data_IF_484355224682
#
_entry.id   IF_484355224682
#
_cell.length_a   1.000
_cell.length_b   1.000
_cell.length_c   1.000
_cell.angle_alpha   90.00
_cell.angle_beta   90.00
_cell.angle_gamma   90.00
#
_symmetry.space_group_name_H-M   'P 1'
#
loop_
_entity.id
_entity.type
_entity.pdbx_description
1 polymer ?
#
# COMPACT_ATOMS: atom_id res chain seq x y z
N UNK A 1 -6.00 -15.69 78.64
CA UNK A 1 -6.11 -14.57 77.73
C UNK A 1 -4.53 -14.14 77.21
N UNK A 2 -4.22 -14.44 75.47
CA UNK A 2 -5.58 -13.69 74.76
C UNK A 2 -5.85 -14.79 73.52
N UNK A 3 -5.95 -14.75 72.54
CA UNK A 3 -6.19 -15.69 71.77
C UNK A 3 -5.99 -14.97 70.53
N UNK A 4 -4.85 -15.64 69.74
CA UNK A 4 -4.29 -15.12 68.32
C UNK A 4 -5.04 -16.11 67.13
N UNK A 5 -5.86 -14.68 66.48
CA UNK A 5 -7.14 -15.91 64.94
C UNK A 5 -5.76 -16.01 63.82
N UNK A 6 -5.81 -16.86 63.38
CA UNK A 6 -5.15 -17.83 62.37
C UNK A 6 -6.31 -17.42 60.69
N UNK A 7 -5.67 -15.69 60.50
CA UNK A 7 -6.71 -15.40 58.82
C UNK A 7 -6.34 -16.35 57.93
N UNK A 8 -6.64 -17.39 57.20
CA UNK A 8 -6.47 -18.02 56.49
C UNK A 8 -6.43 -17.52 54.98
N UNK A 9 -5.85 -16.90 54.31
CA UNK A 9 -5.57 -16.18 53.32
C UNK A 9 -5.80 -17.27 51.29
N UNK A 10 -7.26 -17.95 51.27
CA UNK A 10 -7.28 -18.54 50.35
C UNK A 10 -6.73 -17.96 49.08
N UNK A 11 -5.12 -18.03 48.60
CA UNK A 11 -5.03 -17.64 46.85
C UNK A 11 -5.86 -18.31 46.24
N UNK A 12 -6.80 -17.62 45.52
CA UNK A 12 -7.71 -18.10 44.24
C UNK A 12 -6.44 -18.17 43.38
N UNK A 13 -5.86 -19.29 43.04
CA UNK A 13 -5.96 -19.45 41.24
C UNK A 13 -6.35 -19.02 40.18
N UNK A 14 -5.89 -17.96 39.44
CA UNK A 14 -6.46 -17.25 38.21
C UNK A 14 -6.02 -18.07 37.25
N UNK A 15 -6.98 -19.42 37.37
CA UNK A 15 -6.69 -20.19 35.93
C UNK A 15 -7.15 -19.49 34.71
N UNK A 16 -6.30 -18.51 34.09
CA UNK A 16 -6.76 -17.29 33.00
C UNK A 16 -6.61 -18.73 32.16
N UNK A 17 -7.46 -18.73 30.89
CA UNK A 17 -7.40 -19.95 30.00
C UNK A 17 -6.23 -19.19 28.82
N UNK A 18 -4.64 -19.32 29.03
CA UNK A 18 -4.28 -19.11 27.95
C UNK A 18 -4.34 -19.72 26.76
N UNK A 19 -4.05 -19.60 25.79
CA UNK A 19 -4.32 -19.85 24.55
C UNK A 19 -3.60 -21.40 24.60
N UNK A 20 -3.67 -22.24 24.26
CA UNK A 20 -3.11 -23.28 24.00
C UNK A 20 -1.70 -23.40 22.67
N UNK A 21 -0.73 -22.78 22.35
CA UNK A 21 0.27 -22.33 21.48
C UNK A 21 1.18 -21.79 21.84
N UNK A 22 1.08 -20.54 22.84
CA UNK A 22 2.16 -19.56 22.99
C UNK A 22 3.31 -19.98 23.47
N UNK A 23 3.35 -21.26 24.41
CA UNK A 23 4.37 -21.75 25.25
C UNK A 23 5.56 -22.72 23.89
N UNK A 24 4.67 -23.05 22.79
CA UNK A 24 5.63 -23.57 21.45
C UNK A 24 6.26 -22.57 20.63
N UNK A 25 5.52 -21.68 20.49
CA UNK A 25 6.32 -20.77 19.71
C UNK A 25 7.72 -19.61 20.56
N UNK A 26 7.58 -20.05 21.80
CA UNK A 26 8.63 -19.13 22.60
C UNK A 26 10.01 -20.02 22.82
N UNK A 27 9.73 -21.55 23.26
CA UNK A 27 10.31 -22.01 23.30
C UNK A 27 11.40 -23.20 22.26
N UNK A 28 11.04 -23.16 21.59
CA UNK A 28 11.10 -23.74 20.32
C UNK A 28 12.50 -23.30 19.72
N UNK A 29 13.86 -23.95 18.93
CA UNK A 29 14.74 -23.46 17.83
C UNK A 29 14.52 -22.66 16.94
N UNK A 30 14.50 -21.43 16.68
CA UNK A 30 14.46 -20.78 15.84
C UNK A 30 14.45 -21.31 14.57
N UNK A 31 15.47 -22.01 14.31
CA UNK A 31 16.08 -22.81 13.06
C UNK A 31 15.20 -23.70 12.68
N UNK A 32 14.73 -24.30 13.77
CA UNK A 32 13.63 -25.73 13.61
C UNK A 32 12.37 -25.07 13.16
N UNK A 33 12.17 -23.93 13.31
CA UNK A 33 10.58 -23.26 12.98
C UNK A 33 10.98 -22.93 11.83
N UNK A 34 11.77 -22.38 10.76
CA UNK A 34 11.97 -22.10 9.73
C UNK A 34 12.42 -23.13 8.54
N UNK A 35 13.17 -24.11 8.77
CA UNK A 35 13.06 -25.45 8.15
C UNK A 35 11.58 -26.06 7.60
N UNK A 36 11.98 -25.70 6.50
CA UNK A 36 10.87 -26.82 5.71
C UNK A 36 11.74 -27.95 4.69
N UNK A 37 11.56 -29.22 5.21
CA UNK A 37 11.80 -30.10 4.42
C UNK A 37 11.73 -30.47 3.26
N UNK A 38 13.09 -30.47 2.56
CA UNK A 38 12.79 -31.35 0.78
C UNK A 38 11.01 -31.99 1.10
N UNK A 39 10.14 -31.77 -0.32
CA UNK A 39 8.94 -32.31 -0.61
C UNK A 39 8.14 -31.73 0.53
N UNK A 40 8.10 -30.97 1.67
CA UNK A 40 7.45 -29.92 1.88
C UNK A 40 6.50 -28.58 1.60
N UNK A 41 5.95 -27.90 1.92
CA UNK A 41 5.18 -26.91 1.30
C UNK A 41 5.50 -26.03 2.67
N UNK A 42 6.43 -24.16 2.20
CA UNK A 42 5.50 -23.47 3.19
C UNK A 42 3.74 -23.24 3.34
N UNK A 43 4.09 -22.68 4.41
CA UNK A 43 2.51 -22.65 5.01
C UNK A 43 2.11 -21.05 4.84
N UNK A 44 2.44 -19.90 4.57
CA UNK A 44 2.11 -18.93 3.44
C UNK A 44 2.94 -18.69 2.54
N UNK A 45 2.43 -17.36 1.43
CA UNK A 45 3.18 -16.86 0.51
C UNK A 45 3.30 -15.52 1.11
N UNK A 46 4.62 -14.80 0.66
CA UNK A 46 4.85 -13.55 1.34
C UNK A 46 4.98 -12.53 -0.38
N UNK A 47 4.11 -11.88 -0.83
CA UNK A 47 4.40 -11.22 -1.89
C UNK A 47 5.07 -9.59 -1.38
N UNK A 48 6.17 -9.40 -1.58
CA UNK A 48 7.06 -8.48 -1.03
C UNK A 48 7.56 -7.80 -2.48
N UNK A 49 7.54 -6.05 -1.95
CA UNK A 49 8.04 -5.46 -2.99
C UNK A 49 9.53 -5.39 -2.93
N UNK A 50 10.17 -5.39 -4.32
CA UNK A 50 11.43 -5.26 -5.03
C UNK A 50 12.32 -3.50 -4.57
N UNK A 51 11.42 -2.76 -3.83
CA UNK A 51 11.51 -1.45 -4.04
C UNK A 51 12.08 -0.94 -5.67
N UNK A 52 13.55 -0.38 -5.21
CA UNK A 52 14.17 0.59 -6.44
C UNK A 52 14.32 -0.75 -7.81
N UNK A 53 14.28 -2.06 -7.86
CA UNK A 53 14.70 -2.53 -8.55
C UNK A 53 12.98 -2.90 -9.93
N UNK A 54 12.23 -2.47 -9.20
CA UNK A 54 10.61 -2.27 -10.00
C UNK A 54 10.13 -3.51 -9.79
N UNK A 55 10.09 -4.74 -9.40
CA UNK A 55 9.97 -6.12 -9.32
C UNK A 55 9.02 -6.63 -8.14
N UNK A 56 8.09 -7.96 -7.99
CA UNK A 56 7.44 -8.58 -7.04
C UNK A 56 8.58 -9.99 -6.55
N UNK A 57 8.59 -10.23 -5.31
CA UNK A 57 9.24 -11.17 -5.10
C UNK A 57 8.43 -12.17 -4.01
N UNK A 58 8.15 -13.19 -4.84
CA UNK A 58 7.22 -13.95 -3.96
C UNK A 58 7.97 -14.85 -2.81
N UNK A 59 7.90 -15.12 -1.84
CA UNK A 59 8.59 -15.59 -1.02
C UNK A 59 7.83 -17.16 -0.18
N UNK A 60 8.36 -17.95 0.51
CA UNK A 60 7.17 -19.04 0.87
C UNK A 60 7.87 -18.59 2.87
N UNK A 61 6.96 -18.99 3.76
CA UNK A 61 7.07 -18.73 5.03
C UNK A 61 6.57 -19.83 5.54
N UNK A 62 7.38 -20.22 6.49
CA UNK A 62 8.22 -20.04 7.32
C UNK A 62 10.07 -19.90 6.63
N UNK A 63 10.32 -20.33 5.56
CA UNK A 63 11.37 -21.10 4.83
C UNK A 63 12.23 -19.64 4.62
N UNK A 64 11.66 -18.60 4.08
CA UNK A 64 12.26 -17.56 3.31
C UNK A 64 12.92 -17.91 2.12
N UNK A 65 12.08 -19.36 1.35
CA UNK A 65 12.83 -19.18 0.22
C UNK A 65 11.93 -18.19 -0.86
N UNK A 66 13.04 -17.95 -2.10
CA UNK A 66 12.45 -17.20 -2.83
C UNK A 66 11.65 -18.31 -4.04
N UNK A 67 10.43 -17.99 -4.44
CA UNK A 67 10.08 -19.34 -5.62
C UNK A 67 9.87 -18.42 -6.92
N UNK A 68 9.34 -17.03 -7.06
CA UNK A 68 9.12 -16.18 -8.36
C UNK A 68 9.63 -14.40 -8.25
N UNK A 69 10.29 -14.58 -9.25
CA UNK A 69 9.78 -12.75 -9.23
C UNK A 69 9.25 -12.92 -10.32
N UNK A 70 7.89 -11.77 -10.08
CA UNK A 70 7.12 -11.27 -10.72
C UNK A 70 7.63 -9.95 -11.53
N UNK A 71 8.03 -9.81 -12.72
CA UNK A 71 8.46 -7.98 -13.40
C UNK A 71 7.37 -7.07 -13.74
N UNK A 72 7.30 -6.55 -13.04
CA UNK A 72 6.25 -5.34 -13.12
C UNK A 72 6.87 -4.16 -13.75
N UNK A 73 7.76 -2.99 -12.92
CA UNK A 73 7.87 -1.59 -13.89
C UNK A 73 9.39 -1.99 -13.98
N UNK A 74 10.26 -3.07 -14.30
CA UNK A 74 11.50 -3.03 -15.00
C UNK A 74 11.14 -4.28 -16.11
N UNK A 75 12.76 -4.09 -16.97
CA UNK A 75 12.06 -5.54 -18.13
C UNK A 75 12.76 -6.39 -17.18
N UNK A 76 12.29 -7.74 -17.60
CA UNK A 76 12.41 -9.13 -17.35
C UNK A 76 12.89 -10.11 -18.00
N UNK A 77 14.11 -9.86 -18.66
CA UNK A 77 14.33 -10.76 -19.70
C UNK A 77 14.90 -12.31 -19.77
N UNK A 78 14.54 -12.73 -18.35
CA UNK A 78 13.83 -14.18 -18.15
C UNK A 78 13.03 -14.78 -18.53
N UNK A 79 11.90 -14.05 -18.65
CA UNK A 79 10.39 -14.00 -19.11
C UNK A 79 10.43 -13.63 -20.29
N UNK A 80 11.16 -12.86 -20.81
CA UNK A 80 10.72 -11.80 -21.90
C UNK A 80 9.96 -10.79 -21.83
N UNK A 81 9.61 -10.15 -20.54
CA UNK A 81 8.77 -8.96 -20.23
C UNK A 81 9.18 -7.87 -20.55
N UNK A 82 8.83 -7.08 -20.83
CA UNK A 82 9.18 -5.34 -21.92
C UNK A 82 9.82 -5.67 -23.10
N UNK A 83 10.03 -7.12 -23.54
CA UNK A 83 10.98 -7.06 -24.91
C UNK A 83 9.35 -7.80 -25.80
N UNK A 84 8.37 -8.58 -25.28
CA UNK A 84 7.63 -8.93 -26.33
C UNK A 84 6.21 -7.78 -26.62
N UNK A 85 5.75 -8.10 -27.69
CA UNK A 85 4.52 -6.64 -27.96
C UNK A 85 3.82 -6.85 -27.14
N UNK A 86 3.02 -7.58 -26.35
CA UNK A 86 2.24 -7.70 -25.16
C UNK A 86 2.60 -6.84 -23.96
N UNK A 87 4.36 -6.97 -23.65
CA UNK A 87 4.40 -6.30 -22.75
C UNK A 87 5.27 -5.11 -22.84
N UNK A 88 5.83 -4.62 -24.22
CA UNK A 88 6.32 -3.39 -24.36
C UNK A 88 5.49 -1.82 -23.74
N UNK A 89 4.14 -1.78 -24.39
CA UNK A 89 3.74 -0.99 -23.62
C UNK A 89 3.29 -0.80 -22.57
N UNK A 90 3.50 -2.37 -21.25
CA UNK A 90 3.36 -2.02 -19.95
C UNK A 90 4.21 -0.60 -19.45
N UNK A 91 5.49 -0.93 -19.91
CA UNK A 91 6.67 0.01 -19.71
C UNK A 91 6.66 1.71 -20.37
N UNK A 92 5.37 2.12 -21.25
CA UNK A 92 5.35 3.36 -21.88
C UNK A 92 4.55 4.02 -21.38
N UNK A 93 4.92 5.14 -21.04
CA UNK A 93 4.50 6.30 -19.29
C UNK A 93 4.47 7.75 -20.72
N UNK A 94 3.59 8.55 -20.45
CA UNK A 94 3.11 9.92 -20.25
C UNK A 94 4.99 10.99 -20.97
N UNK A 95 6.19 9.92 -20.62
CA UNK A 95 7.36 10.53 -20.55
C UNK A 95 8.01 9.39 -21.42
N UNK A 96 7.49 8.80 -22.46
CA UNK A 96 8.30 7.71 -23.09
C UNK A 96 8.87 6.24 -22.37
N UNK A 97 9.60 5.48 -22.53
CA UNK A 97 9.98 4.30 -22.43
C UNK A 97 10.02 4.02 -20.58
N UNK A 98 10.33 3.77 -19.93
CA UNK A 98 10.82 3.95 -18.40
C UNK A 98 10.39 2.26 -18.08
N UNK A 99 11.66 1.60 -18.18
CA UNK A 99 12.06 0.42 -17.36
C UNK A 99 12.22 -0.19 -16.03
N UNK A 100 12.39 1.17 -15.52
CA UNK A 100 12.63 0.44 -14.01
C UNK A 100 11.22 1.88 -13.15
N UNK A 101 11.08 1.24 -12.15
CA UNK A 101 10.44 2.10 -10.86
C UNK A 101 11.32 2.07 -9.06
N UNK A 102 10.87 2.67 -8.41
CA UNK A 102 10.70 2.05 -6.98
C UNK A 102 9.39 1.51 -6.67
N UNK A 103 9.10 0.46 -6.95
CA UNK A 103 8.03 -0.48 -6.37
C UNK A 103 7.46 -0.31 -4.86
N UNK A 104 6.85 0.25 -4.37
CA UNK A 104 6.62 0.09 -2.91
C UNK A 104 6.34 -0.41 -1.60
N UNK A 105 4.94 -0.34 -2.07
CA UNK A 105 3.70 -1.08 -1.53
C UNK A 105 3.08 -1.94 -2.00
N UNK A 106 2.80 -3.31 -1.59
CA UNK A 106 1.63 -4.52 -1.62
C UNK A 106 0.22 -4.10 -0.91
N UNK A 107 -0.66 -4.75 -2.17
CA UNK A 107 -1.88 -4.43 -1.54
C UNK A 107 -2.56 -5.71 -1.94
N UNK A 108 -3.46 -6.56 -1.07
CA UNK A 108 -3.94 -7.66 -1.79
C UNK A 108 -5.48 -7.45 -1.95
N UNK A 109 -6.12 -8.20 -2.70
CA UNK A 109 -7.76 -7.74 -3.53
C UNK A 109 -8.41 -8.48 -1.77
N UNK A 110 -9.27 -7.88 -1.50
CA UNK A 110 -10.12 -8.20 -0.48
C UNK A 110 -11.99 -8.08 -0.93
N UNK A 111 -12.09 -8.93 0.41
CA UNK A 111 -13.94 -8.99 0.01
C UNK A 111 -14.52 -9.16 1.79
N UNK A 112 -15.17 -8.60 1.99
CA UNK A 112 -15.67 -8.27 3.52
C UNK A 112 -14.36 -8.08 4.26
N UNK A 113 -13.09 -7.73 3.96
CA UNK A 113 -11.81 -7.23 4.79
C UNK A 113 -10.95 -8.74 4.77
N UNK A 114 -11.21 -9.35 4.11
CA UNK A 114 -10.52 -10.63 4.53
C UNK A 114 -9.96 -10.70 2.75
N UNK A 115 -8.23 -11.09 2.87
CA UNK A 115 -8.08 -11.43 1.36
C UNK A 115 -8.33 -12.40 0.77
N UNK A 116 -8.76 -12.36 -0.22
CA UNK A 116 -9.88 -13.05 -1.47
C UNK A 116 -8.41 -13.97 -2.68
N UNK A 117 -7.37 -13.51 -2.51
CA UNK A 117 -6.40 -13.79 -3.65
C UNK A 117 -6.93 -13.77 -4.77
N UNK A 118 -7.61 -13.03 -5.48
CA UNK A 118 -8.02 -12.83 -7.16
C UNK A 118 -6.65 -12.07 -7.61
N UNK A 119 -5.95 -10.97 -6.59
CA UNK A 119 -5.15 -9.55 -7.34
C UNK A 119 -4.29 -9.41 -6.31
N UNK A 120 -3.21 -9.20 -6.54
CA UNK A 120 -1.96 -7.77 -6.07
C UNK A 120 -2.02 -6.97 -6.74
N UNK A 121 -2.03 -5.71 -5.98
CA UNK A 121 -1.57 -4.10 -6.42
C UNK A 121 -0.22 -3.89 -5.71
N UNK A 122 0.65 -3.25 -6.60
CA UNK A 122 1.76 -2.80 -6.36
C UNK A 122 1.77 -1.54 -6.95
N UNK A 123 2.24 -0.24 -6.24
CA UNK A 123 2.22 1.37 -7.05
C UNK A 123 4.30 1.25 -7.47
N UNK A 124 4.01 2.17 -8.30
CA UNK A 124 5.27 2.85 -9.41
C UNK A 124 5.37 4.08 -8.14
N UNK A 125 6.53 4.55 -7.02
CA UNK A 125 6.75 5.55 -6.55
C UNK A 125 7.36 6.88 -7.51
N UNK A 126 8.04 6.77 -8.13
CA UNK A 126 9.24 7.50 -8.54
C UNK A 126 8.05 7.80 -10.21
N UNK A 127 7.53 6.93 -10.90
CA UNK A 127 6.67 7.05 -12.21
C UNK A 127 5.13 7.04 -11.52
N UNK A 128 4.63 7.86 -11.07
CA UNK A 128 3.37 7.67 -10.73
C UNK A 128 2.36 6.65 -11.59
N UNK A 129 2.14 5.22 -10.84
CA UNK A 129 1.55 4.22 -12.06
C UNK A 129 1.12 3.18 -10.53
N UNK A 130 0.13 2.62 -10.84
CA UNK A 130 -0.70 1.51 -10.40
C UNK A 130 -0.24 -0.18 -11.36
N UNK A 131 -0.09 -0.77 -11.14
CA UNK A 131 -0.24 -2.18 -11.41
C UNK A 131 -0.61 -3.14 -10.70
N UNK A 132 -1.38 -3.81 -11.73
CA UNK A 132 -2.49 -5.43 -11.24
C UNK A 132 -1.41 -6.55 -11.78
N UNK A 133 -1.49 -7.71 -10.61
CA UNK A 133 -0.84 -8.95 -11.01
C UNK A 133 -2.12 -9.63 -11.26
N UNK A 134 -1.99 -10.62 -10.97
CA UNK A 134 -2.92 -11.86 -11.26
C UNK A 134 -2.40 -13.08 -10.50
N UNK A 135 -3.05 -13.49 -8.96
CA UNK A 135 -2.30 -14.47 -8.30
C UNK A 135 -2.57 -15.46 -9.46
N UNK A 136 -3.85 -15.47 -9.80
CA UNK A 136 -4.16 -16.98 -10.45
C UNK A 136 -2.52 -17.37 -11.88
N UNK A 137 -1.85 -16.01 -12.15
CA UNK A 137 -1.00 -16.91 -13.18
C UNK A 137 0.47 -15.90 -12.67
N UNK A 138 0.39 -15.38 -11.70
CA UNK A 138 1.61 -14.40 -11.12
C UNK A 138 1.91 -13.42 -12.41
N UNK A 139 1.70 -13.09 -13.02
CA UNK A 139 1.63 -12.16 -14.22
C UNK A 139 1.14 -10.34 -13.95
N UNK A 140 1.84 -9.53 -13.95
CA UNK A 140 1.39 -8.30 -14.35
C UNK A 140 0.60 -8.12 -15.48
N UNK A 141 -0.47 -7.72 -15.35
CA UNK A 141 -2.06 -7.58 -16.09
C UNK A 141 -2.21 -6.43 -16.72
N UNK A 142 -2.05 -5.40 -15.85
CA UNK A 142 -2.48 -4.21 -16.34
C UNK A 142 -1.39 -3.06 -15.52
N UNK A 143 -1.17 -1.70 -16.14
CA UNK A 143 -0.28 -0.95 -15.17
C UNK A 143 -1.09 0.21 -15.86
N UNK A 144 -1.25 1.27 -15.09
CA UNK A 144 -2.45 2.37 -15.07
C UNK A 144 -1.75 3.47 -14.67
N UNK A 145 -0.63 4.89 -15.30
CA UNK A 145 -0.58 6.10 -15.06
C UNK A 145 -1.34 6.85 -14.12
N UNK A 146 -0.87 7.26 -13.57
CA UNK A 146 -1.81 7.95 -12.25
C UNK A 146 -1.12 9.88 -12.59
N UNK A 147 -2.18 10.50 -13.62
CA UNK A 147 -1.94 11.87 -13.79
C UNK A 147 -2.21 12.71 -12.32
N UNK A 148 -2.06 14.08 -12.50
CA UNK A 148 -1.58 15.28 -11.41
C UNK A 148 -1.00 14.78 -10.06
N UNK A 149 -0.20 13.67 -10.57
CA UNK A 149 0.89 13.08 -9.21
C UNK A 149 2.80 12.73 -8.86
N UNK A 150 3.20 13.24 -8.34
CA UNK A 150 4.54 12.66 -7.93
C UNK A 150 4.60 11.99 -6.89
N UNK A 151 5.49 10.93 -6.50
CA UNK A 151 5.78 10.32 -5.71
C UNK A 151 4.26 9.74 -5.06
N UNK A 152 4.47 8.65 -5.72
CA UNK A 152 2.78 7.99 -5.47
C UNK A 152 2.95 6.88 -4.52
N UNK A 153 3.28 7.24 -3.38
CA UNK A 153 3.63 6.91 -1.56
C UNK A 153 2.53 6.09 -1.34
N UNK A 154 1.75 6.98 -0.83
CA UNK A 154 0.50 7.20 -0.03
C UNK A 154 -0.65 5.71 -0.41
N UNK A 155 -0.12 4.47 -1.52
CA UNK A 155 -0.57 3.86 -2.27
C UNK A 155 -0.18 2.41 -2.60
N UNK A 156 -0.46 1.64 -2.84
CA UNK A 156 -2.18 0.72 -3.38
C UNK A 156 -2.90 0.49 -2.81
N UNK A 157 -3.20 1.81 -1.48
CA UNK A 157 -4.20 0.95 -0.91
C UNK A 157 -5.74 0.69 -0.58
N UNK A 158 -6.24 -0.44 -0.31
CA UNK A 158 -7.13 -0.73 -1.15
C UNK A 158 -8.54 -0.87 0.15
N UNK A 159 -9.67 -0.80 -0.49
CA UNK A 159 -10.87 -0.53 0.22
C UNK A 159 -11.06 -1.84 0.80
N UNK A 160 -12.64 -2.24 1.36
CA UNK A 160 -13.01 -3.19 2.44
C UNK A 160 -13.11 -4.27 1.15
N UNK A 161 -13.63 -4.58 0.40
CA UNK A 161 -14.31 -5.18 -0.68
C UNK A 161 -13.74 -5.05 -2.53
N UNK A 162 -12.54 -4.18 -2.26
CA UNK A 162 -11.84 -4.26 -3.51
C UNK A 162 -12.40 -3.00 -4.27
N UNK A 163 -13.50 -2.24 -3.63
CA UNK A 163 -13.96 -1.14 -4.64
C UNK A 163 -12.76 -0.30 -5.34
N UNK A 164 -12.00 0.14 -4.58
CA UNK A 164 -11.13 1.43 -5.08
C UNK A 164 -9.62 0.70 -4.50
N UNK A 165 -8.58 1.36 -5.05
CA UNK A 165 -7.40 1.23 -4.70
C UNK A 165 -7.00 2.95 -4.60
N UNK A 166 -6.25 3.42 -3.82
CA UNK A 166 -5.58 4.63 -3.60
C UNK A 166 -4.55 5.26 -3.99
N UNK A 167 -4.59 5.69 -5.12
CA UNK A 167 -3.39 6.27 -5.35
C UNK A 167 -3.09 8.06 -5.21
N UNK A 168 -2.15 8.43 -4.01
CA UNK A 168 -2.12 9.70 -3.63
C UNK A 168 -0.57 10.63 -3.91
N UNK A 169 -0.35 11.79 -3.69
CA UNK A 169 0.89 12.42 -3.64
C UNK A 169 1.31 12.43 -2.59
N UNK A 170 2.85 12.09 -2.46
CA UNK A 170 3.61 12.51 -1.35
C UNK A 170 4.27 14.01 -1.88
N UNK A 171 4.31 14.05 -2.99
CA UNK A 171 5.08 15.49 -3.59
C UNK A 171 3.75 16.30 -3.95
N UNK A 172 3.75 17.24 -3.99
CA UNK A 172 2.53 18.33 -4.47
C UNK A 172 3.28 18.77 -5.63
N UNK A 173 2.60 18.98 -6.56
CA UNK A 173 2.73 19.17 -7.86
C UNK A 173 1.83 20.77 -8.47
N UNK A 174 2.54 21.49 -9.14
CA UNK A 174 1.60 21.98 -10.16
C UNK A 174 0.44 20.79 -10.61
N UNK A 175 -0.48 21.03 -11.28
CA UNK A 175 -1.64 20.27 -11.96
C UNK A 175 -1.17 20.17 -13.08
N UNK A 176 -1.89 18.88 -14.21
CA UNK A 176 -1.36 18.94 -15.92
C UNK A 176 -2.45 19.68 -16.58
N UNK A 177 -3.53 20.29 -15.66
CA UNK A 177 -4.77 21.06 -15.83
C UNK A 177 -3.69 21.90 -15.95
N UNK A 178 -2.77 22.87 -15.82
CA UNK A 178 -2.18 24.34 -15.61
C UNK A 178 -0.88 24.47 -16.38
N UNK A 179 -0.39 25.23 -16.55
CA UNK A 179 1.09 25.86 -16.88
C UNK A 179 2.26 25.20 -15.67
N UNK A 180 2.67 24.05 -15.88
CA UNK A 180 3.53 23.22 -14.91
C UNK A 180 4.97 24.18 -14.75
N UNK A 181 5.12 24.91 -15.16
CA UNK A 181 6.49 25.98 -14.92
C UNK A 181 5.92 27.26 -13.87
N UNK A 182 6.21 26.73 -12.79
CA UNK A 182 5.71 27.64 -11.84
C UNK A 182 7.41 27.89 -11.11
N UNK A 183 7.64 28.74 -10.47
CA UNK A 183 8.76 28.98 -9.61
C UNK A 183 8.43 28.61 -8.05
N UNK A 184 9.40 27.97 -8.16
CA UNK A 184 9.35 26.73 -6.64
C UNK A 184 8.87 27.62 -5.17
N UNK A 185 9.30 29.02 -5.29
CA UNK A 185 8.94 29.92 -3.78
C UNK A 185 7.29 30.20 -4.01
N UNK A 186 6.76 29.54 -5.47
CA UNK A 186 5.41 29.89 -5.03
C UNK A 186 4.95 28.68 -4.59
N UNK A 187 5.35 27.44 -4.41
CA UNK A 187 5.21 26.34 -3.67
C UNK A 187 3.44 26.25 -2.91
N UNK A 188 3.27 27.21 -2.23
CA UNK A 188 2.62 27.52 -1.36
C UNK A 188 0.93 27.35 -1.96
N UNK A 189 0.79 27.78 -3.18
CA UNK A 189 -0.26 29.10 -3.95
C UNK A 189 0.01 27.64 -5.39
N UNK A 190 1.07 27.64 -5.93
CA UNK A 190 0.62 26.93 -7.00
C UNK A 190 1.04 25.30 -7.35
N UNK A 191 1.19 24.61 -6.21
CA UNK A 191 1.20 23.64 -5.78
C UNK A 191 0.23 22.76 -5.28
N UNK A 192 -0.31 21.65 -5.51
CA UNK A 192 -1.77 20.87 -5.24
C UNK A 192 -1.11 19.42 -4.98
N UNK A 193 -1.95 18.64 -3.82
CA UNK A 193 -2.16 17.18 -3.96
C UNK A 193 -3.13 17.03 -4.34
N UNK A 194 -3.14 15.52 -4.64
CA UNK A 194 -3.59 14.94 -5.46
C UNK A 194 -4.24 13.31 -4.57
N UNK A 195 -5.68 12.79 -4.69
CA UNK A 195 -6.04 11.50 -4.01
C UNK A 195 -7.14 10.87 -5.28
N UNK A 196 -6.04 10.12 -5.49
CA UNK A 196 -6.91 9.58 -6.59
C UNK A 196 -7.82 7.88 -6.34
N UNK A 197 -8.95 7.80 -6.36
CA UNK A 197 -9.93 7.08 -6.77
C UNK A 197 -9.85 5.92 -7.56
N UNK A 198 -9.25 4.72 -7.65
CA UNK A 198 -8.92 3.75 -8.92
C UNK A 198 -10.14 2.93 -8.79
N UNK A 199 -11.13 2.53 -9.12
CA UNK A 199 -11.87 1.43 -8.83
C UNK A 199 -11.63 0.54 -9.74
N UNK A 200 -12.04 -0.60 -9.32
CA UNK A 200 -11.58 -2.11 -9.36
C UNK A 200 -13.12 -2.73 -10.31
N UNK A 201 -13.34 -3.14 -11.12
CA UNK A 201 -13.92 -4.23 -11.98
C UNK A 201 -14.12 -5.54 -11.14
N UNK A 202 -14.89 -5.85 -10.88
CA UNK A 202 -15.31 -6.86 -9.07
C UNK A 202 -14.70 -8.60 -10.25
N UNK A 203 -14.95 -8.40 -11.58
CA UNK A 203 -15.04 -9.56 -12.25
C UNK A 203 -13.72 -9.53 -12.38
N UNK A 204 -13.07 -8.35 -13.67
CA UNK A 204 -12.03 -8.60 -14.53
C UNK A 204 -10.52 -8.15 -13.63
N UNK A 205 -10.85 -7.25 -12.54
CA UNK A 205 -9.96 -6.14 -11.92
C UNK A 205 -9.37 -5.41 -12.58
N UNK A 206 -10.11 -5.34 -13.81
CA UNK A 206 -9.54 -4.21 -14.52
C UNK A 206 -9.74 -2.67 -13.92
N UNK A 207 -8.72 -1.69 -14.10
CA UNK A 207 -8.40 -0.05 -12.97
C UNK A 207 -8.64 0.64 -13.51
N UNK A 208 -9.66 2.06 -13.45
CA UNK A 208 -9.90 2.80 -13.93
C UNK A 208 -9.80 3.91 -13.12
N UNK A 209 -9.08 5.20 -13.30
CA UNK A 209 -9.91 6.13 -12.36
C UNK A 209 -11.05 6.89 -12.57
N UNK A 210 -11.50 7.19 -11.59
CA UNK A 210 -13.00 7.18 -10.76
C UNK A 210 -13.33 8.39 -10.75
N UNK A 211 -12.00 9.15 -9.85
CA UNK A 211 -12.31 10.17 -10.01
C UNK A 211 -11.00 10.49 -8.82
N UNK A 212 -10.52 12.05 -8.47
CA UNK A 212 -9.70 12.76 -7.55
C UNK A 212 -10.27 13.45 -7.00
N UNK A 213 -9.61 13.56 -5.44
CA UNK A 213 -10.14 14.47 -4.46
C UNK A 213 -8.64 15.45 -4.85
N UNK A 214 -8.71 16.75 -5.17
CA UNK A 214 -8.00 18.14 -4.99
C UNK A 214 -7.87 18.36 -3.91
N UNK A 215 -6.37 18.90 -2.75
CA UNK A 215 -6.26 18.88 -1.67
C UNK A 215 -4.97 20.08 -1.89
N UNK A 216 -4.64 20.32 -1.02
CA UNK A 216 -3.91 21.50 -0.53
C UNK A 216 -2.11 20.78 -0.67
N UNK A 217 -1.42 22.14 -1.19
CA UNK A 217 -0.42 21.62 -1.53
C UNK A 217 1.08 21.11 -0.08
N UNK A 218 0.57 19.84 0.54
CA UNK A 218 0.36 19.52 1.70
C UNK A 218 1.20 17.52 1.05
N UNK A 219 2.05 17.07 1.64
CA UNK A 219 2.98 16.10 1.37
C UNK A 219 2.11 14.60 2.03
N UNK A 220 1.50 13.79 1.54
CA UNK A 220 0.84 12.37 2.19
C UNK A 220 1.62 11.05 1.79
N UNK A 221 1.93 10.39 3.57
CA UNK A 221 2.77 9.45 3.34
C UNK A 221 2.25 8.16 3.29
N UNK A 222 1.46 8.01 4.30
CA UNK A 222 0.56 6.69 4.35
C UNK A 222 -0.72 6.95 4.38
N UNK A 223 -1.65 5.53 3.69
CA UNK A 223 -2.94 5.43 3.86
C UNK A 223 -3.53 3.87 3.95
N UNK A 224 -4.96 4.22 4.63
CA UNK A 224 -5.51 3.11 5.36
C UNK A 224 -6.99 3.34 4.83
N UNK A 225 -7.70 2.32 4.07
CA UNK A 225 -9.06 2.29 4.11
C UNK A 225 -9.67 1.70 5.63
N UNK A 226 -10.77 2.53 6.18
CA UNK A 226 -11.73 1.53 7.48
C UNK A 226 -12.03 0.90 5.89
N UNK A 227 -12.54 -0.16 7.60
CA UNK A 227 -13.15 -1.62 7.38
C UNK A 227 -14.47 -2.13 8.65
N UNK A 228 -15.40 -2.64 7.97
CA UNK A 228 -16.29 -3.06 9.29
C UNK A 228 -17.38 -1.45 9.85
N UNK A 229 -16.86 -1.44 10.56
CA UNK A 229 -17.61 -0.13 11.59
C UNK A 229 -17.05 1.41 10.68
N UNK A 230 -15.57 1.34 10.31
CA UNK A 230 -14.72 2.39 9.65
C UNK A 230 -15.28 2.31 7.83
N UNK A 231 -15.98 1.63 7.25
CA UNK A 231 -15.93 1.11 6.11
C UNK A 231 -17.23 2.56 5.44
N UNK A 232 -16.58 3.06 4.01
CA UNK A 232 -16.46 4.54 3.81
C UNK A 232 -16.25 4.84 4.36
N UNK A 233 -14.86 5.13 4.79
CA UNK A 233 -13.59 6.50 5.24
C UNK A 233 -12.34 5.47 4.80
N UNK A 234 -11.84 6.74 4.70
CA UNK A 234 -10.28 5.98 4.16
C UNK A 234 -9.48 7.04 5.00
N UNK A 235 -8.25 6.87 5.46
CA UNK A 235 -7.22 8.22 6.54
C UNK A 235 -5.97 8.22 5.70
N UNK A 236 -5.39 9.35 5.96
CA UNK A 236 -3.97 9.41 5.08
C UNK A 236 -3.54 10.10 6.13
N UNK A 237 -2.16 9.86 6.19
CA UNK A 237 -1.03 10.48 7.12
C UNK A 237 -0.60 11.13 6.66
N UNK A 238 -0.04 12.80 6.87
CA UNK A 238 0.68 13.86 6.64
C UNK A 238 1.84 13.90 7.31
N UNK A 239 2.98 14.75 6.51
CA UNK A 239 4.34 15.07 7.45
C UNK A 239 4.89 16.23 6.98
N UNK A 240 3.85 16.90 5.84
CA UNK A 240 4.58 18.48 5.28
C UNK A 240 3.22 19.00 5.31
N UNK A 241 2.69 19.24 6.19
CA UNK A 241 1.43 20.47 6.60
C UNK A 241 1.87 21.68 6.35
N UNK A 242 3.50 22.02 7.25
CA UNK A 242 4.26 23.60 6.65
C UNK A 242 4.16 24.14 5.36
N UNK A 243 4.02 22.86 4.24
CA UNK A 243 4.13 23.15 2.99
C UNK A 243 5.39 23.60 2.56
N UNK A 244 6.50 23.03 3.51
CA UNK A 244 8.15 23.26 3.18
C UNK A 244 8.34 22.36 1.54
N UNK A 245 9.02 23.24 0.97
CA UNK A 245 10.01 22.69 -0.68
C UNK A 245 11.53 22.45 -0.32
N UNK A 246 12.13 22.79 0.25
CA UNK A 246 13.94 22.66 0.60
C UNK A 246 13.79 21.83 2.40
N UNK A 247 14.76 21.25 2.35
CA UNK A 247 15.52 20.37 4.10
C UNK A 247 14.18 19.92 4.54
N UNK A 248 13.97 19.26 3.78
CA UNK A 248 12.24 18.76 3.98
C UNK A 248 12.50 17.78 5.45
N UNK A 249 13.59 17.59 5.65
CA UNK A 249 14.31 16.09 7.13
C UNK A 249 13.97 17.79 8.11
N UNK A 250 14.30 18.65 8.09
CA UNK A 250 14.32 20.16 8.87
C UNK A 250 13.03 20.75 8.82
N UNK A 251 12.28 20.99 7.94
CA UNK A 251 11.13 21.58 7.64
C UNK A 251 9.54 21.20 7.17
N UNK A 252 9.56 19.82 7.34
CA UNK A 252 8.66 19.28 7.04
C UNK A 252 8.47 18.39 8.25
N UNK A 253 7.27 18.76 9.31
CA UNK A 253 7.34 18.56 10.58
C UNK A 253 7.57 19.33 11.78
N UNK A 254 8.03 20.48 11.15
CA UNK A 254 8.64 21.59 12.16
C UNK A 254 7.69 21.88 13.18
N UNK A 255 6.37 21.69 13.16
CA UNK A 255 5.35 21.64 14.09
C UNK A 255 5.31 20.96 14.56
N UNK A 256 4.95 20.68 15.75
CA UNK A 256 4.62 19.96 16.90
C UNK A 256 3.58 18.98 16.71
N UNK A 257 2.68 18.56 15.82
CA UNK A 257 2.05 17.68 15.34
C UNK A 257 1.33 18.32 14.12
N UNK A 258 1.59 17.53 12.86
CA UNK A 258 0.84 17.12 11.37
C UNK A 258 -0.77 16.78 11.66
N UNK A 259 -1.60 16.17 11.02
CA UNK A 259 -2.80 15.79 10.93
C UNK A 259 -2.62 14.08 10.05
N UNK A 260 -3.91 13.87 10.25
CA UNK A 260 -4.25 12.39 9.68
C UNK A 260 -5.47 13.18 8.79
N UNK A 261 -5.69 13.11 7.78
CA UNK A 261 -6.73 13.24 6.65
C UNK A 261 -7.28 12.83 6.50
N UNK A 262 -8.78 12.37 6.95
CA UNK A 262 -10.25 11.48 7.31
C UNK A 262 -10.66 11.66 5.97
N UNK A 263 -11.19 11.19 4.87
CA UNK A 263 -11.81 11.25 3.41
C UNK A 263 -12.98 10.51 3.53
N UNK A 264 -14.20 10.63 3.62
CA UNK A 264 -15.11 9.98 3.33
C UNK A 264 -15.54 9.55 2.14
N UNK A 265 -15.35 8.79 1.35
CA UNK A 265 -15.21 8.01 -0.08
C UNK A 265 -16.58 7.87 -0.59
N UNK A 266 -17.62 7.47 0.20
CA UNK A 266 -18.79 7.37 0.10
C UNK A 266 -19.78 8.53 -0.40
N UNK A 267 -19.04 9.84 0.39
CA UNK A 267 -19.57 10.78 0.46
C UNK A 267 -19.32 11.94 -1.02
N UNK A 268 -17.84 11.37 -1.48
CA UNK A 268 -16.94 11.55 -2.51
C UNK A 268 -17.83 11.16 -3.70
N UNK A 269 -18.43 10.03 -3.74
CA UNK A 269 -18.72 9.66 -5.20
C UNK A 269 -19.96 9.87 -5.27
N UNK A 270 -21.02 10.15 -4.12
CA UNK A 270 -22.28 10.79 -3.98
C UNK A 270 -21.98 12.73 -4.69
N UNK A 271 -21.12 13.23 -4.08
CA UNK A 271 -20.57 14.07 -5.26
C UNK A 271 -19.98 14.28 -6.34
N UNK A 272 -19.21 13.07 -6.50
CA UNK A 272 -19.23 13.13 -7.99
C UNK A 272 -19.85 12.96 -9.15
N UNK A 273 -21.10 12.18 -8.47
CA UNK A 273 -22.34 11.68 -9.49
C UNK A 273 -23.49 13.22 -9.51
N UNK A 274 -23.12 14.01 -8.10
CA UNK A 274 -24.04 15.07 -8.54
C UNK A 274 -23.46 16.36 -9.76
N UNK A 275 -22.55 15.98 -10.40
CA UNK A 275 -21.22 17.14 -10.65
C UNK A 275 -21.34 17.91 -9.99
#
# INVERSE_FOLDING_TARGET
MASVAFTAVTAGALFSCKPKGAEAAVSGDAAAKAYVAPGKYDEFYNIVSGGFNGQIGIYGIPSGRLFRIVPVFSVGPESGYGYSEETKPMLNTSHGFVPWDDLHHISLSQTKGEHDGRWAFANGNNTPRLARIDLSTFRTAEILEIPNSAGNHASPFITENSEYIVAATRFSVPLDDQDGDVPINTYKDNFKGSISFVSINQTSGEMNIAFQIRTPGVNFDLSRAGKGKSHGWFFFSCYNSEKANTLLEVNASARDKDFIMAVNWKKAEEYVKAG
#
